data_IF_181785408430
#
_entry.id   IF_181785408430
#
_cell.length_a   1.000
_cell.length_b   1.000
_cell.length_c   1.000
_cell.angle_alpha   90.00
_cell.angle_beta   90.00
_cell.angle_gamma   90.00
#
_symmetry.space_group_name_H-M   'P 1'
#
loop_
_entity.id
_entity.type
_entity.pdbx_description
1 polymer ?
#
# COMPACT_ATOMS: atom_id res chain seq x y z
N UNK A 1 -17.63 -1.41 12.23
CA UNK A 1 -16.65 -2.29 12.19
C UNK A 1 -16.43 -2.47 11.09
N UNK A 2 -16.28 -1.92 10.18
CA UNK A 2 -15.89 -2.82 8.60
C UNK A 2 -14.63 -3.79 8.40
N UNK A 3 -14.82 -4.53 9.10
CA UNK A 3 -13.94 -5.78 8.73
C UNK A 3 -14.53 -7.21 8.32
N UNK A 4 -14.76 -7.53 7.64
CA UNK A 4 -15.05 -8.51 7.01
C UNK A 4 -14.71 -9.84 8.02
N UNK A 5 -15.28 -10.60 8.33
CA UNK A 5 -15.15 -11.62 9.52
C UNK A 5 -13.12 -12.71 8.54
N UNK A 6 -13.95 -12.95 7.16
CA UNK A 6 -12.99 -13.41 6.46
C UNK A 6 -12.32 -12.74 5.48
N UNK A 7 -11.20 -13.05 4.76
CA UNK A 7 -11.51 -12.39 2.97
C UNK A 7 -11.79 -13.47 1.99
N UNK A 8 -12.16 -14.43 2.61
CA UNK A 8 -12.85 -15.35 1.31
C UNK A 8 -11.90 -16.29 0.64
N UNK A 9 -10.39 -16.07 1.22
CA UNK A 9 -9.57 -16.28 0.19
C UNK A 9 -8.88 -17.39 1.06
N UNK A 10 -8.54 -18.48 0.78
CA UNK A 10 -7.73 -19.81 1.57
C UNK A 10 -6.14 -19.36 1.64
N UNK A 11 -5.95 -19.38 3.28
CA UNK A 11 -4.47 -19.00 3.42
C UNK A 11 -4.45 -17.38 3.94
N UNK A 12 -5.57 -16.69 3.24
CA UNK A 12 -4.95 -14.72 3.28
C UNK A 12 -5.87 -14.84 4.77
N UNK A 13 -5.09 -14.28 5.68
CA UNK A 13 -5.75 -13.52 7.21
C UNK A 13 -5.76 -12.33 6.90
N UNK A 14 -6.95 -11.94 7.28
CA UNK A 14 -7.86 -10.26 7.73
C UNK A 14 -6.77 -9.58 8.46
N UNK A 15 -6.48 -8.43 7.66
CA UNK A 15 -5.71 -7.89 8.41
C UNK A 15 -6.57 -6.82 9.69
N UNK A 16 -6.25 -6.28 10.65
CA UNK A 16 -6.76 -5.50 11.36
C UNK A 16 -6.92 -4.35 11.28
N UNK A 17 -5.49 -3.47 10.84
CA UNK A 17 -5.03 -2.44 10.52
C UNK A 17 -4.29 -1.94 9.23
N UNK A 18 -5.11 -2.14 8.05
CA UNK A 18 -4.62 -2.53 6.90
C UNK A 18 -4.16 -0.66 6.14
N UNK A 19 -4.72 -0.30 7.25
CA UNK A 19 -4.21 1.60 6.11
C UNK A 19 -2.82 1.85 7.19
N UNK A 20 -2.57 1.50 8.21
CA UNK A 20 -1.26 1.57 8.85
C UNK A 20 -0.30 0.40 8.44
N UNK A 21 -0.54 -0.64 7.99
CA UNK A 21 -0.06 -1.86 7.69
C UNK A 21 0.72 -1.35 6.12
N UNK A 22 -0.32 -0.67 5.22
CA UNK A 22 0.17 -0.61 3.73
C UNK A 22 1.53 0.82 4.21
N UNK A 23 1.31 1.86 4.57
CA UNK A 23 1.75 3.14 5.17
C UNK A 23 3.27 2.97 5.74
N UNK A 24 3.09 1.47 6.99
CA UNK A 24 4.80 1.12 6.72
C UNK A 24 5.38 0.41 5.68
N UNK A 25 4.31 -0.32 4.67
CA UNK A 25 5.02 -1.57 3.25
C UNK A 25 5.53 -0.30 2.42
N UNK A 26 4.55 0.78 2.08
CA UNK A 26 4.80 1.75 1.22
C UNK A 26 6.23 2.76 1.59
N UNK A 27 6.23 3.05 2.84
CA UNK A 27 7.42 4.03 3.31
C UNK A 27 8.83 3.06 3.30
N UNK A 28 8.67 2.11 3.96
CA UNK A 28 10.32 0.90 3.44
C UNK A 28 10.14 0.77 2.41
N UNK A 29 9.10 0.67 1.41
CA UNK A 29 9.97 0.46 -0.09
C UNK A 29 10.35 1.46 -0.57
N UNK A 30 9.80 2.80 -0.59
CA UNK A 30 10.47 4.13 -0.52
C UNK A 30 11.80 4.18 0.17
N UNK A 31 11.97 3.75 0.92
CA UNK A 31 13.36 3.26 2.04
C UNK A 31 14.54 2.90 1.16
N UNK A 32 13.91 1.66 0.83
CA UNK A 32 14.98 0.78 0.08
C UNK A 32 14.97 1.31 -1.36
N UNK A 33 14.01 1.64 -1.99
CA UNK A 33 14.40 2.78 -3.11
C UNK A 33 15.70 3.88 -3.21
N UNK A 34 15.70 4.44 -2.20
CA UNK A 34 16.81 5.33 -1.59
C UNK A 34 18.27 4.79 -2.03
N UNK A 35 18.53 3.70 -1.82
CA UNK A 35 19.77 2.81 -2.20
C UNK A 35 19.89 2.53 -3.98
N UNK A 36 18.85 2.81 -4.74
CA UNK A 36 19.10 2.69 -6.07
C UNK A 36 19.57 3.95 -6.69
N UNK A 37 19.76 3.75 -8.04
CA UNK A 37 20.32 5.16 -8.34
C UNK A 37 19.09 5.77 -9.07
N UNK A 38 18.80 7.27 -9.27
CA UNK A 38 17.98 8.11 -9.62
C UNK A 38 17.46 8.14 -11.04
N UNK A 39 18.28 7.41 -11.93
CA UNK A 39 18.08 7.53 -13.22
C UNK A 39 17.82 5.75 -13.57
N UNK A 40 18.05 4.64 -12.53
CA UNK A 40 17.27 3.99 -12.79
C UNK A 40 16.04 3.98 -13.21
N UNK A 41 15.61 3.03 -14.08
CA UNK A 41 13.99 3.52 -14.87
C UNK A 41 12.93 2.61 -13.48
N UNK A 42 13.38 1.56 -13.06
CA UNK A 42 13.06 1.27 -12.20
C UNK A 42 12.55 1.64 -10.92
N UNK A 43 13.74 2.72 -10.11
CA UNK A 43 13.48 3.14 -9.03
C UNK A 43 12.04 4.62 -9.68
N UNK A 44 12.36 5.43 -10.71
CA UNK A 44 11.38 6.12 -11.10
C UNK A 44 9.99 5.64 -11.03
N UNK A 45 9.65 4.75 -12.04
CA UNK A 45 8.70 4.26 -12.03
C UNK A 45 8.06 3.38 -10.50
N UNK A 46 8.44 2.47 -9.62
CA UNK A 46 8.44 2.09 -8.28
C UNK A 46 8.17 3.08 -7.22
N UNK A 47 9.03 4.34 -7.56
CA UNK A 47 8.77 5.68 -6.43
C UNK A 47 7.57 6.07 -7.21
N UNK A 48 6.96 6.32 -8.36
CA UNK A 48 5.73 7.11 -8.75
C UNK A 48 4.72 5.80 -8.13
N UNK A 49 4.52 4.70 -8.81
CA UNK A 49 3.61 4.25 -8.61
C UNK A 49 3.41 3.92 -6.70
N UNK A 50 4.68 3.24 -6.38
CA UNK A 50 4.61 3.84 -4.58
C UNK A 50 3.60 4.96 -3.87
N UNK A 51 4.17 6.10 -4.34
CA UNK A 51 3.72 7.15 -3.81
C UNK A 51 2.41 7.66 -4.18
N UNK A 52 1.86 7.21 -5.66
CA UNK A 52 0.24 7.33 -6.18
C UNK A 52 -0.50 6.71 -5.01
N UNK A 53 0.16 4.97 -4.68
CA UNK A 53 -0.93 3.88 -3.88
C UNK A 53 -0.81 4.39 -2.29
N UNK A 54 0.73 5.23 -2.06
CA UNK A 54 0.32 5.86 -0.51
C UNK A 54 -0.25 7.18 -0.34
N UNK A 55 -0.27 8.13 -1.44
CA UNK A 55 -1.17 9.19 -1.42
C UNK A 55 -2.92 8.88 -1.10
N UNK A 56 -3.41 7.69 -1.73
CA UNK A 56 -4.77 7.13 -1.74
C UNK A 56 -4.79 6.40 -0.62
N UNK A 57 -3.87 6.01 0.33
CA UNK A 57 -4.09 5.06 1.62
C UNK A 57 -3.84 6.39 2.87
N UNK A 58 -3.03 7.19 1.99
CA UNK A 58 -3.60 8.85 3.15
C UNK A 58 -4.95 9.43 2.70
N UNK A 59 -5.40 9.70 2.10
CA UNK A 59 -6.38 10.26 1.60
C UNK A 59 -8.13 9.41 1.76
N UNK A 60 -7.77 8.14 1.26
CA UNK A 60 -9.28 7.17 1.85
C UNK A 60 -9.28 6.51 3.14
N UNK A 61 -10.05 6.54 4.65
CA UNK A 61 -9.95 5.88 5.17
C UNK A 61 -10.70 4.87 5.54
N UNK A 62 -11.68 4.78 4.49
CA UNK A 62 -12.47 3.55 4.36
C UNK A 62 -11.89 2.60 3.51
N UNK A 63 -12.07 1.59 4.00
CA UNK A 63 -11.15 0.09 4.09
C UNK A 63 -11.70 -0.29 2.40
N UNK A 64 -13.23 -0.31 2.35
CA UNK A 64 -13.82 -0.75 1.36
C UNK A 64 -14.10 -0.15 0.17
N UNK A 65 -13.71 1.72 0.11
CA UNK A 65 -13.50 2.34 -0.69
C UNK A 65 -12.37 2.42 -1.23
N UNK A 66 -11.19 2.39 -0.61
CA UNK A 66 -9.87 2.26 -0.76
C UNK A 66 -9.75 1.20 -1.58
N UNK A 67 -10.48 -0.21 -1.07
CA UNK A 67 -10.36 -1.36 -1.93
C UNK A 67 -10.67 -1.54 -3.47
N UNK A 68 -12.23 -0.44 -3.45
CA UNK A 68 -12.51 0.20 -4.91
C UNK A 68 -11.40 1.06 -5.44
N UNK A 69 -10.72 1.71 -5.07
CA UNK A 69 -9.98 2.51 -5.83
C UNK A 69 -8.83 2.11 -6.10
N UNK A 70 -7.57 0.80 -5.60
CA UNK A 70 -7.02 0.48 -6.13
C UNK A 70 -6.89 -0.48 -7.11
#
# INVERSE_FOLDING_TARGET
LAGGFTTGLVGLAVCNTPHERLRILYTKILDVLEEIPKNAAYRKYTEQITNEKLAMVKAEPDVKKLEDQL
#
